data_IF_605578066204
#
_entry.id   IF_605578066204
#
_cell.length_a   1.000
_cell.length_b   1.000
_cell.length_c   1.000
_cell.angle_alpha   90.00
_cell.angle_beta   90.00
_cell.angle_gamma   90.00
#
_symmetry.space_group_name_H-M   'P 1'
#
loop_
_entity.id
_entity.type
_entity.pdbx_description
1 polymer ?
#
# COMPACT_ATOMS: atom_id res chain seq x y z
N UNK A 1 13.67 -11.33 -1.76
CA UNK A 1 13.21 -9.89 -2.41
C UNK A 1 12.16 -9.53 -1.51
N UNK A 2 12.18 -8.15 -1.27
CA UNK A 2 11.14 -7.42 -0.40
C UNK A 2 10.62 -6.53 -1.40
N UNK A 3 8.95 -6.39 -1.29
CA UNK A 3 8.59 -5.78 -2.33
C UNK A 3 7.28 -4.80 -1.30
N UNK A 4 6.74 -3.56 -1.97
CA UNK A 4 6.08 -2.51 -1.48
C UNK A 4 4.72 -2.60 -2.55
N UNK A 5 3.68 -2.82 -2.30
CA UNK A 5 2.73 -2.80 -3.48
C UNK A 5 1.23 -2.03 -2.69
N UNK A 6 0.46 -1.45 -4.04
CA UNK A 6 -0.37 -1.19 -3.82
C UNK A 6 -1.62 -1.16 -4.80
N UNK A 7 -2.83 -1.74 -4.65
CA UNK A 7 -4.18 -1.42 -5.51
C UNK A 7 -4.88 -0.43 -6.05
N UNK A 8 -4.88 0.14 -7.35
CA UNK A 8 -6.25 0.75 -7.60
C UNK A 8 -7.30 -0.25 -8.10
N UNK A 9 -8.74 0.50 -7.59
CA UNK A 9 -9.73 -0.99 -8.21
C UNK A 9 -11.22 -0.07 -8.69
N UNK A 10 -11.67 -0.59 -9.03
CA UNK A 10 -13.25 0.10 -9.65
C UNK A 10 -14.73 -0.44 -7.95
N UNK A 11 -13.80 -0.44 -6.63
CA UNK A 11 -15.07 -0.64 -5.71
C UNK A 11 -14.34 -1.26 -4.46
N UNK A 12 -15.05 -0.95 -3.05
CA UNK A 12 -14.80 -2.13 -2.29
C UNK A 12 -14.90 -3.53 -2.52
N UNK A 13 -14.63 -3.99 -1.43
CA UNK A 13 -14.21 -5.84 -1.59
C UNK A 13 -15.53 -5.98 -1.51
N UNK A 14 -16.65 -5.99 -1.08
CA UNK A 14 -18.12 -6.37 -1.89
C UNK A 14 -18.18 -6.58 -3.12
N UNK A 15 -18.25 -5.11 -3.58
CA UNK A 15 -18.18 -4.62 -4.68
C UNK A 15 -17.28 -5.16 -6.14
N UNK A 16 -15.85 -4.89 -5.85
CA UNK A 16 -14.76 -4.54 -6.83
C UNK A 16 -14.79 -6.11 -7.67
N UNK A 17 -14.47 -5.69 -8.97
CA UNK A 17 -14.66 -6.58 -9.76
C UNK A 17 -13.60 -6.49 -10.59
N UNK A 18 -12.97 -5.39 -10.81
CA UNK A 18 -11.74 -4.57 -11.44
C UNK A 18 -10.73 -3.94 -10.68
N UNK A 19 -9.59 -4.87 -11.41
CA UNK A 19 -8.33 -3.86 -10.85
C UNK A 19 -7.51 -3.31 -11.94
N UNK A 20 -7.65 -1.73 -12.04
CA UNK A 20 -7.16 -0.75 -12.59
C UNK A 20 -5.55 -0.55 -12.83
N UNK A 21 -5.26 -0.69 -12.17
CA UNK A 21 -3.53 -1.15 -11.71
C UNK A 21 -2.80 -1.16 -10.36
N UNK A 22 -2.02 -1.76 -10.67
CA UNK A 22 -1.10 -2.02 -9.44
C UNK A 22 0.39 -1.36 -9.31
N UNK A 23 0.48 -0.89 -8.45
CA UNK A 23 1.71 0.02 -7.89
C UNK A 23 3.09 -0.65 -7.21
N UNK A 24 4.11 -0.97 -7.93
CA UNK A 24 5.05 -1.23 -6.92
C UNK A 24 6.46 -0.71 -6.46
N UNK A 25 7.05 -1.05 -5.45
CA UNK A 25 8.78 -1.04 -5.55
C UNK A 25 9.71 -1.65 -4.57
N UNK A 26 10.51 -2.13 -4.86
CA UNK A 26 11.35 -3.13 -4.14
C UNK A 26 11.97 -1.89 -3.33
N UNK A 27 12.06 -2.83 -1.82
CA UNK A 27 12.71 -2.29 -0.58
C UNK A 27 14.48 -2.13 -1.23
N UNK A 28 14.77 -0.60 -0.65
CA UNK A 28 16.28 -0.43 -1.15
C UNK A 28 16.37 0.48 -2.45
N UNK A 29 15.11 0.24 -3.44
CA UNK A 29 15.45 0.78 -4.54
C UNK A 29 14.79 2.58 -4.47
N UNK A 30 15.01 3.12 -5.38
CA UNK A 30 14.61 4.49 -5.40
C UNK A 30 13.39 4.68 -6.65
N UNK A 31 13.19 3.42 -7.61
CA UNK A 31 12.64 3.60 -8.51
C UNK A 31 11.14 2.62 -7.89
N UNK A 32 10.00 2.90 -8.60
CA UNK A 32 8.62 2.68 -8.31
C UNK A 32 7.83 2.22 -9.19
N UNK A 33 7.42 0.94 -9.52
CA UNK A 33 7.08 1.07 -10.84
C UNK A 33 5.43 0.40 -11.05
N UNK A 34 4.52 1.09 -12.33
CA UNK A 34 3.01 0.68 -12.39
C UNK A 34 2.42 0.16 -13.23
N UNK A 35 1.91 -1.08 -13.00
CA UNK A 35 1.29 -2.15 -13.89
C UNK A 35 -0.09 -2.24 -14.04
N UNK A 36 -0.76 -1.97 -15.06
CA UNK A 36 -2.28 -2.04 -15.93
C UNK A 36 -2.11 -2.41 -16.89
N UNK A 37 -3.35 -3.43 -17.20
CA UNK A 37 -4.09 -4.19 -18.47
C UNK A 37 -4.53 -3.01 -19.46
N UNK A 38 -4.70 -2.32 -19.49
CA UNK A 38 -5.58 -0.89 -20.32
C UNK A 38 -4.00 -0.02 -20.83
N UNK A 39 -3.13 -0.85 -21.09
CA UNK A 39 -2.00 0.45 -21.18
C UNK A 39 -1.93 0.45 -22.81
N UNK A 40 -3.21 1.19 -23.16
CA UNK A 40 -2.72 1.78 -24.70
C UNK A 40 -1.73 2.97 -25.39
N UNK A 41 -1.72 3.90 -23.84
CA UNK A 41 -0.59 5.18 -24.50
C UNK A 41 -0.12 5.23 -23.24
N UNK A 42 0.89 5.21 -21.90
CA UNK A 42 1.24 6.26 -20.64
C UNK A 42 2.59 5.78 -21.11
N UNK A 43 3.16 6.80 -21.01
CA UNK A 43 4.61 7.79 -21.44
C UNK A 43 5.17 8.10 -19.94
N UNK A 44 6.05 7.24 -19.21
CA UNK A 44 6.60 7.40 -17.76
C UNK A 44 6.91 9.09 -17.56
N UNK A 45 7.12 9.49 -16.83
CA UNK A 45 7.71 10.84 -15.92
C UNK A 45 9.20 10.37 -14.96
N UNK A 46 9.04 9.18 -14.26
CA UNK A 46 10.11 8.43 -13.52
C UNK A 46 10.25 7.00 -13.76
N UNK A 47 9.33 6.31 -14.24
CA UNK A 47 9.19 4.89 -14.23
C UNK A 47 9.64 4.12 -15.53
N UNK A 48 10.73 3.68 -15.42
CA UNK A 48 11.13 2.74 -17.05
C UNK A 48 10.45 1.43 -17.77
N UNK A 49 9.28 0.86 -17.59
CA UNK A 49 8.65 -0.05 -18.03
C UNK A 49 6.81 -0.04 -17.94
N UNK A 50 6.42 -0.27 -19.22
CA UNK A 50 5.30 -0.59 -19.01
C UNK A 50 5.13 -2.46 -19.38
N UNK A 51 4.61 -3.06 -18.10
CA UNK A 51 4.74 -4.13 -17.57
C UNK A 51 2.97 -4.53 -17.80
N UNK A 52 2.39 -5.49 -17.84
CA UNK A 52 1.45 -6.02 -17.50
C UNK A 52 1.15 -6.60 -16.42
N UNK A 53 -0.04 -6.62 -15.67
CA UNK A 53 -0.51 -6.76 -14.60
C UNK A 53 -0.20 -8.34 -13.92
N UNK A 54 -0.05 -9.38 -15.13
CA UNK A 54 0.81 -10.27 -14.79
C UNK A 54 1.95 -10.62 -14.62
N UNK A 55 2.45 -9.72 -15.34
CA UNK A 55 3.92 -9.79 -14.93
C UNK A 55 4.67 -9.13 -13.13
N UNK A 56 3.77 -7.95 -12.60
CA UNK A 56 3.42 -7.66 -11.07
C UNK A 56 3.22 -8.90 -10.76
N UNK A 57 2.38 -9.43 -10.89
CA UNK A 57 1.93 -10.70 -10.21
C UNK A 57 2.73 -11.73 -10.04
N UNK A 58 3.77 -12.19 -11.11
CA UNK A 58 5.09 -12.76 -11.46
C UNK A 58 6.17 -12.60 -10.50
N UNK A 59 6.40 -10.91 -10.12
CA UNK A 59 7.25 -10.63 -9.14
C UNK A 59 6.78 -10.67 -8.09
N UNK A 60 5.46 -10.45 -7.45
CA UNK A 60 5.20 -10.85 -6.41
C UNK A 60 5.36 -12.06 -5.83
N UNK A 61 4.56 -12.96 -6.79
CA UNK A 61 4.71 -14.55 -6.55
C UNK A 61 6.34 -15.01 -5.99
N UNK A 62 7.54 -14.15 -6.81
CA UNK A 62 9.01 -14.86 -6.14
C UNK A 62 9.28 -13.98 -4.78
N UNK A 63 8.68 -12.89 -4.42
CA UNK A 63 8.38 -12.36 -3.49
C UNK A 63 8.97 -12.75 -1.80
N UNK A 64 9.70 -12.58 -1.28
CA UNK A 64 10.01 -12.88 -0.03
C UNK A 64 9.21 -12.75 1.10
N UNK A 65 8.99 -11.55 0.80
CA UNK A 65 7.69 -10.48 1.99
C UNK A 65 7.50 -9.17 0.89
N UNK A 66 5.95 -9.66 0.97
CA UNK A 66 4.76 -8.44 0.34
C UNK A 66 4.79 -7.48 1.71
N UNK A 67 4.85 -6.36 1.09
CA UNK A 67 4.50 -5.09 2.47
C UNK A 67 3.57 -4.17 1.94
N UNK A 68 2.31 -3.88 2.24
CA UNK A 68 1.72 -2.76 1.80
C UNK A 68 0.78 -2.21 3.36
N UNK A 69 -0.49 -1.07 3.19
CA UNK A 69 -0.80 -0.65 3.87
C UNK A 69 -2.67 -1.17 3.65
N UNK A 70 -2.70 -1.63 4.86
CA UNK A 70 -3.72 -2.30 5.21
C UNK A 70 -4.51 -3.33 4.18
N UNK A 71 -3.06 -4.04 3.07
CA UNK A 71 -3.28 -4.98 2.52
C UNK A 71 -3.94 -6.42 3.20
N UNK A 72 -4.13 -6.82 3.72
CA UNK A 72 -4.66 -7.71 4.78
C UNK A 72 -6.17 -8.30 4.19
N UNK A 73 -6.84 -6.78 4.64
CA UNK A 73 -8.16 -6.44 4.68
C UNK A 73 -8.79 -6.05 3.31
N UNK A 74 -7.72 -5.83 2.67
CA UNK A 74 -8.07 -5.11 1.12
C UNK A 74 -7.14 -5.93 0.00
N UNK A 75 -6.18 -5.49 -0.53
CA UNK A 75 -5.71 -5.91 -1.36
C UNK A 75 -5.28 -7.42 -1.79
N UNK A 76 -4.73 -8.25 -0.97
CA UNK A 76 -4.77 -9.75 -0.88
C UNK A 76 -6.24 -10.22 -1.16
N UNK A 77 -7.39 -9.84 -0.44
CA UNK A 77 -8.75 -10.68 -1.05
C UNK A 77 -9.00 -10.20 -2.38
N UNK A 78 -8.64 -8.99 -2.77
CA UNK A 78 -9.13 -8.41 -4.10
C UNK A 78 -8.39 -8.99 -4.91
N UNK A 79 -7.12 -9.14 -4.63
CA UNK A 79 -6.14 -10.31 -6.04
C UNK A 79 -6.81 -11.64 -5.60
N UNK A 80 -7.01 -12.04 -4.82
CA UNK A 80 -7.62 -13.54 -4.87
C UNK A 80 -9.40 -13.39 -5.32
N UNK A 81 -10.00 -12.49 -5.25
CA UNK A 81 -11.64 -12.47 -5.32
C UNK A 81 -11.51 -12.31 -7.49
N UNK A 82 -10.77 -11.38 -7.28
CA UNK A 82 -11.09 -10.45 -9.15
C UNK A 82 -9.72 -11.91 -9.96
N UNK A 83 -8.85 -11.98 -9.49
CA UNK A 83 -7.63 -12.86 -10.46
C UNK A 83 -7.55 -14.33 -9.83
N UNK A 84 -8.30 -14.74 -8.48
CA UNK A 84 -7.84 -16.10 -7.84
C UNK A 84 -6.07 -16.48 -7.86
N UNK A 85 -5.29 -14.90 -7.67
CA UNK A 85 -4.18 -15.05 -6.90
C UNK A 85 -3.80 -14.72 -5.55
N UNK A 86 -2.61 -15.82 -5.32
CA UNK A 86 -2.62 -15.75 -3.78
C UNK A 86 -0.95 -15.91 -3.60
N UNK A 87 -0.51 -15.20 -2.92
CA UNK A 87 0.88 -15.45 -2.50
C UNK A 87 0.99 -16.64 -1.84
N UNK A 88 2.81 -16.93 -2.15
CA UNK A 88 3.07 -18.28 -1.79
C UNK A 88 2.88 -18.44 -0.02
N UNK A 89 2.59 -19.16 0.45
CA UNK A 89 2.45 -19.89 1.63
C UNK A 89 3.90 -19.54 2.33
N UNK A 90 4.98 -19.49 2.15
CA UNK A 90 6.55 -18.67 2.88
C UNK A 90 6.67 -17.55 2.57
N UNK A 91 5.96 -16.86 1.91
CA UNK A 91 5.77 -15.31 2.15
C UNK A 91 5.56 -14.84 2.87
N UNK A 92 6.17 -13.89 3.39
CA UNK A 92 6.27 -12.92 4.45
C UNK A 92 5.35 -11.65 4.22
N UNK A 93 3.98 -11.44 5.17
CA UNK A 93 3.37 -10.37 5.04
C UNK A 93 3.28 -8.91 5.77
N UNK A 94 3.74 -7.99 5.57
CA UNK A 94 3.33 -7.04 6.40
C UNK A 94 2.60 -5.71 5.86
N UNK A 95 2.02 -5.67 7.03
CA UNK A 95 1.19 -4.46 6.69
C UNK A 95 1.03 -3.14 7.50
N UNK A 96 1.33 -2.18 6.81
CA UNK A 96 1.68 -1.38 7.74
C UNK A 96 0.77 -0.70 8.53
N UNK A 97 -0.50 -0.84 8.30
CA UNK A 97 -1.31 -0.05 8.96
C UNK A 97 -1.29 -1.45 10.45
N UNK A 98 -1.25 -2.21 10.45
CA UNK A 98 -0.98 -3.38 11.57
C UNK A 98 0.03 -2.42 12.72
N UNK A 99 1.18 -2.32 11.80
CA UNK A 99 2.60 -2.18 12.47
C UNK A 99 2.08 -0.73 12.99
N UNK A 100 1.35 0.01 12.39
CA UNK A 100 1.24 1.81 12.86
C UNK A 100 0.33 1.67 14.22
N UNK A 101 -0.83 0.23 14.33
CA UNK A 101 -1.11 0.28 15.68
C UNK A 101 -0.55 -0.45 16.71
N UNK A 102 0.36 -0.94 16.42
CA UNK A 102 1.69 -1.94 17.29
C UNK A 102 2.69 -0.91 18.03
N UNK A 103 2.99 -0.19 16.93
CA UNK A 103 4.32 0.81 17.51
C UNK A 103 3.83 2.51 17.90
N UNK A 104 2.56 2.18 17.63
CA UNK A 104 2.37 3.94 18.14
C UNK A 104 0.74 3.99 18.51
N UNK A 105 -0.08 2.80 19.38
CA UNK A 105 -0.83 2.97 20.32
C UNK A 105 -1.31 4.50 20.70
N UNK A 106 -0.64 5.16 21.24
CA UNK A 106 -0.68 6.10 21.67
C UNK A 106 -0.70 7.62 20.59
N UNK A 107 -1.00 7.39 19.18
CA UNK A 107 -0.91 8.33 17.95
C UNK A 107 -1.58 9.38 18.46
N UNK A 108 -2.81 9.75 19.05
CA UNK A 108 -3.92 10.39 18.97
C UNK A 108 -2.96 11.72 20.06
N UNK A 109 -2.74 11.11 21.15
CA UNK A 109 -1.51 12.27 21.91
C UNK A 109 -0.63 12.43 21.36
N UNK A 110 0.45 11.92 20.73
CA UNK A 110 1.25 12.57 19.76
C UNK A 110 1.21 13.36 18.91
N UNK A 111 0.03 13.34 18.26
CA UNK A 111 -0.46 13.90 17.31
C UNK A 111 -1.04 15.47 18.14
N UNK A 112 -1.68 15.25 18.89
CA UNK A 112 -2.63 16.53 19.73
C UNK A 112 -0.86 17.36 20.03
N UNK A 113 -0.06 16.81 20.62
CA UNK A 113 1.31 17.55 21.18
C UNK A 113 1.90 18.24 19.59
N UNK A 114 2.11 17.01 18.41
CA UNK A 114 3.21 17.46 17.46
C UNK A 114 2.28 18.69 16.54
N UNK A 115 1.15 18.76 16.53
CA UNK A 115 0.45 19.16 15.68
C UNK A 115 0.48 19.19 13.66
N UNK A 116 1.26 18.14 13.50
CA UNK A 116 1.38 17.96 12.14
C UNK A 116 0.22 17.86 11.53
N UNK A 117 -0.83 16.84 12.02
CA UNK A 117 -2.12 16.99 10.73
C UNK A 117 -3.44 17.85 11.89
N UNK A 118 -4.23 17.53 11.14
CA UNK A 118 -5.36 18.42 11.35
C UNK A 118 -6.00 17.95 12.28
N UNK A 119 -7.14 18.23 13.77
CA UNK A 119 -7.56 17.34 14.57
C UNK A 119 -8.55 16.50 14.05
N UNK A 120 -9.22 16.51 12.65
CA UNK A 120 -10.06 15.45 12.82
C UNK A 120 -8.98 14.06 11.72
N UNK A 121 -7.69 14.46 12.11
CA UNK A 121 -6.69 13.15 11.88
C UNK A 121 -6.29 12.78 12.97
N UNK A 122 -6.39 13.46 13.67
CA UNK A 122 -5.27 12.51 15.16
C UNK A 122 -5.81 11.19 15.57
N UNK A 123 -4.63 10.42 15.49
CA UNK A 123 -5.13 8.96 16.28
C UNK A 123 -5.56 8.23 14.71
N UNK A 124 -5.33 8.74 13.41
CA UNK A 124 -5.62 8.17 12.37
C UNK A 124 -4.34 7.32 12.06
N UNK A 125 -4.62 6.26 11.62
CA UNK A 125 -3.60 4.94 11.17
C UNK A 125 -3.89 5.41 9.54
N UNK A 126 -4.66 5.63 9.10
CA UNK A 126 -4.84 5.87 7.39
C UNK A 126 -3.58 6.67 6.59
N UNK A 127 -2.84 5.58 5.74
CA UNK A 127 -2.14 6.25 4.70
C UNK A 127 -2.09 8.29 4.65
N UNK A 128 -3.35 8.42 4.34
CA UNK A 128 -3.45 9.77 3.92
C UNK A 128 -3.01 10.86 5.58
N UNK A 129 -3.35 9.93 6.73
CA UNK A 129 -2.49 10.88 7.79
C UNK A 129 -0.93 10.90 8.19
N UNK A 130 -0.83 9.67 7.96
CA UNK A 130 0.73 9.27 7.87
C UNK A 130 1.40 9.72 6.98
N UNK A 131 0.61 9.98 5.55
CA UNK A 131 1.95 11.39 4.16
C UNK A 131 1.77 12.50 4.70
N UNK A 132 0.79 13.27 5.59
CA UNK A 132 0.33 13.98 6.31
C UNK A 132 1.70 14.38 7.53
N UNK A 133 2.06 13.11 8.52
CA UNK A 133 2.93 13.20 9.35
C UNK A 133 4.49 13.43 8.79
N UNK A 134 4.44 12.64 7.68
CA UNK A 134 6.26 12.67 7.21
C UNK A 134 6.26 13.69 6.20
N UNK A 135 5.56 14.42 6.19
CA UNK A 135 5.89 16.00 4.81
C UNK A 135 5.47 15.06 3.54
N UNK A 136 4.76 14.03 3.17
CA UNK A 136 4.05 13.72 1.94
C UNK A 136 3.18 13.62 2.03
N UNK A 137 1.91 15.00 1.93
CA UNK A 137 0.86 14.77 1.32
C UNK A 137 0.22 14.02 0.66
N UNK A 138 -0.23 12.85 0.73
CA UNK A 138 -1.18 12.60 -0.60
C UNK A 138 -2.47 13.74 -1.67
N UNK A 139 -2.30 13.83 -2.28
CA UNK A 139 -2.96 14.42 -3.38
C UNK A 139 -4.19 13.90 -3.18
N UNK A 140 -5.31 14.68 -3.19
CA UNK A 140 -6.52 15.23 -2.93
C UNK A 140 -7.64 14.07 -4.40
N UNK A 141 -6.66 13.40 -4.90
CA UNK A 141 -7.34 12.19 -5.84
C UNK A 141 -8.65 11.59 -5.45
N UNK A 142 -8.52 10.59 -4.25
CA UNK A 142 -9.27 9.72 -3.64
C UNK A 142 -10.66 10.54 -3.14
N UNK A 143 -10.33 12.22 -2.96
CA UNK A 143 -11.56 12.34 -2.55
C UNK A 143 -12.63 12.98 -3.69
N UNK A 144 -11.85 12.89 -5.13
CA UNK A 144 -12.95 13.12 -6.06
C UNK A 144 -13.20 12.51 -7.40
N UNK A 145 -12.31 11.26 -7.19
CA UNK A 145 -12.21 10.26 -8.47
C UNK A 145 -13.37 9.57 -8.95
N UNK A 146 -13.23 9.60 -10.12
CA UNK A 146 -14.33 8.56 -10.62
C UNK A 146 -13.65 7.47 -10.68
N UNK A 147 -14.05 6.29 -9.79
CA UNK A 147 -13.06 5.13 -9.91
C UNK A 147 -13.91 3.88 -10.85
N UNK A 148 -14.77 4.29 -11.51
CA UNK A 148 -14.88 3.59 -12.78
C UNK A 148 -14.40 3.22 -13.66
N UNK A 149 -13.58 3.60 -14.00
CA UNK A 149 -12.24 3.58 -15.35
C UNK A 149 -10.85 3.62 -14.72
N UNK A 150 -10.15 3.64 -15.47
CA UNK A 150 -9.03 3.76 -15.20
C UNK A 150 -8.32 4.97 -16.19
N UNK A 151 -7.14 6.04 -14.89
CA UNK A 151 -6.97 7.14 -15.01
C UNK A 151 -5.45 7.42 -15.08
N UNK A 152 -4.70 8.55 -16.29
CA UNK A 152 -3.17 8.67 -15.19
C UNK A 152 -2.90 9.29 -13.92
N UNK A 153 -3.88 9.86 -13.40
CA UNK A 153 -4.06 10.50 -11.88
C UNK A 153 -4.40 9.42 -11.14
N UNK A 154 -4.75 8.18 -11.48
CA UNK A 154 -5.12 6.89 -10.80
C UNK A 154 -3.65 6.53 -10.47
N UNK A 155 -2.83 6.33 -11.87
CA UNK A 155 -2.45 5.31 -11.57
C UNK A 155 -0.78 6.48 -10.70
N UNK A 156 -0.43 7.86 -10.64
CA UNK A 156 -0.16 8.19 -10.16
C UNK A 156 -0.08 8.97 -8.98
N UNK A 157 -1.61 8.61 -8.05
CA UNK A 157 -2.12 7.89 -6.78
C UNK A 157 -1.50 7.31 -6.43
N UNK A 158 -1.28 5.96 -6.80
CA UNK A 158 -1.68 4.70 -6.83
C UNK A 158 0.48 4.48 -6.84
N UNK A 159 1.19 4.94 -7.33
CA UNK A 159 2.81 5.21 -7.02
C UNK A 159 3.08 5.99 -6.09
N UNK A 160 2.14 7.18 -5.89
CA UNK A 160 2.03 8.38 -4.53
C UNK A 160 1.73 7.23 -3.26
N UNK A 161 1.04 6.32 -3.09
CA UNK A 161 0.94 5.56 -2.49
C UNK A 161 1.74 4.85 -1.75
N UNK A 162 2.25 3.66 -3.06
CA UNK A 162 3.54 3.18 -2.56
C UNK A 162 4.99 3.48 -2.11
N UNK A 163 4.84 4.86 -2.16
CA UNK A 163 6.12 6.04 -1.92
C UNK A 163 5.85 6.04 -0.45
N UNK A 164 4.43 6.46 -0.38
CA UNK A 164 4.10 6.98 1.34
C UNK A 164 4.20 5.59 1.99
N UNK A 165 4.16 4.38 1.53
CA UNK A 165 4.00 2.93 2.57
C UNK A 165 5.61 2.65 2.53
N UNK A 166 6.54 2.39 1.59
CA UNK A 166 7.80 2.31 1.45
C UNK A 166 8.16 3.19 2.58
N UNK A 167 7.86 4.72 2.54
CA UNK A 167 8.32 5.75 3.93
C UNK A 167 7.89 5.42 5.48
N UNK A 168 6.90 4.79 5.49
CA UNK A 168 6.15 4.14 6.33
C UNK A 168 6.74 3.43 6.94
N UNK A 169 6.96 2.16 6.19
CA UNK A 169 7.66 0.96 6.63
C UNK A 169 9.32 1.44 7.28
N UNK A 170 9.90 2.09 6.36
CA UNK A 170 11.41 2.74 6.79
C UNK A 170 10.95 3.27 8.54
N UNK A 171 10.37 4.46 8.68
CA UNK A 171 9.84 4.84 9.44
C UNK A 171 9.36 3.65 10.77
N UNK A 172 8.84 2.42 10.59
CA UNK A 172 8.98 1.31 11.83
C UNK A 172 10.00 0.74 12.10
N UNK A 173 10.74 0.12 10.68
CA UNK A 173 11.59 -0.76 10.88
C UNK A 173 12.90 0.24 12.05
N UNK A 174 12.96 1.80 11.80
CA UNK A 174 13.77 2.93 12.61
C UNK A 174 13.39 2.57 14.20
N UNK A 175 12.20 2.31 14.25
CA UNK A 175 11.16 2.04 15.61
C UNK A 175 11.89 0.58 16.16
N UNK A 176 12.69 0.00 15.63
CA UNK A 176 12.65 -1.49 16.18
C UNK A 176 12.00 -2.67 16.68
N UNK A 177 10.46 -2.45 16.47
CA UNK A 177 9.88 -2.96 16.65
C UNK A 177 10.09 -4.56 17.52
N UNK A 178 9.81 -5.11 18.29
CA UNK A 178 9.81 -7.19 18.21
C UNK A 178 9.24 -7.90 17.40
N UNK A 179 10.21 -8.65 16.77
CA UNK A 179 9.98 -9.41 15.86
C UNK A 179 8.77 -10.21 16.46
N UNK A 180 8.42 -10.64 17.48
CA UNK A 180 7.61 -11.81 17.76
C UNK A 180 6.33 -10.98 18.01
N UNK A 181 6.18 -9.77 18.49
CA UNK A 181 4.94 -8.86 18.48
C UNK A 181 4.27 -8.37 16.87
N UNK A 182 5.68 -8.05 16.18
CA UNK A 182 5.22 -7.64 14.73
C UNK A 182 4.85 -9.54 14.26
N UNK A 183 5.31 -10.43 14.40
CA UNK A 183 4.40 -12.00 13.77
C UNK A 183 3.62 -12.25 14.19
N UNK A 184 3.17 -11.99 15.88
CA UNK A 184 1.88 -12.40 16.19
C UNK A 184 0.78 -11.63 16.16
N UNK A 185 0.85 -10.03 16.17
CA UNK A 185 -0.53 -8.75 15.00
C UNK A 185 -0.28 -9.33 14.11
N UNK A 186 0.31 -9.58 12.98
CA UNK A 186 0.61 -10.25 11.71
C UNK A 186 -0.78 -11.48 11.29
N UNK A 187 -0.22 -12.26 12.07
CA UNK A 187 -1.07 -13.74 12.35
C UNK A 187 -2.25 -13.86 12.71
N UNK A 188 -2.43 -12.74 13.69
CA UNK A 188 -3.14 -12.43 13.85
C UNK A 188 -4.75 -11.79 13.11
N UNK A 189 -4.18 -10.63 12.11
CA UNK A 189 -4.68 -10.24 11.46
C UNK A 189 -5.39 -11.32 10.19
N UNK A 190 -4.38 -11.72 9.89
CA UNK A 190 -4.51 -12.98 8.67
C UNK A 190 -6.00 -13.98 9.03
N UNK A 191 -6.05 -14.29 10.74
CA UNK A 191 -7.04 -15.08 11.01
C UNK A 191 -8.25 -14.26 11.20
N UNK A 192 -9.07 -12.96 11.28
CA UNK A 192 -9.97 -11.83 11.54
C UNK A 192 -10.90 -11.89 10.16
#
# INVERSE_FOLDING_TARGET
MELVFDLETNGLLDTVDTIHCLGMAVVGSKAGQIYANDLGTFMNYEFNSYECLDEALDLMKDADTLIGHNIIDYDLPVLKKVLNWSPRKSTKIIDTLVLSRLVHPDLKEIDAKERKVEPKLWGSHSLKAWGLRNGEPKGNYGDTADWSKFTMEMAEYCVQDVRVTLDLYYHFLDQEPSEVAVELEHKFALIM
#
